data_IF_070676822917
#
_entry.id   IF_070676822917
#
_cell.length_a   1.000
_cell.length_b   1.000
_cell.length_c   1.000
_cell.angle_alpha   90.00
_cell.angle_beta   90.00
_cell.angle_gamma   90.00
#
_symmetry.space_group_name_H-M   'P 1'
#
loop_
_entity.id
_entity.type
_entity.pdbx_description
1 polymer ?
#
# COMPACT_ATOMS: atom_id res chain seq x y z
N UNK A 1 -14.56 35.85 6.43
CA UNK A 1 -13.48 35.52 7.67
C UNK A 1 -14.24 34.40 8.53
N UNK A 2 -13.70 33.21 8.00
CA UNK A 2 -14.40 31.73 9.04
C UNK A 2 -13.57 31.19 8.71
N UNK A 3 -13.33 30.35 10.25
CA UNK A 3 -12.75 29.89 10.79
C UNK A 3 -12.74 28.60 10.29
N UNK A 4 -11.84 27.31 9.73
CA UNK A 4 -11.78 25.87 9.34
C UNK A 4 -11.52 25.35 10.64
N UNK A 5 -13.07 24.41 11.75
CA UNK A 5 -12.12 23.63 12.24
C UNK A 5 -12.13 22.10 11.23
N UNK A 6 -10.48 21.98 11.92
CA UNK A 6 -9.95 20.71 11.59
C UNK A 6 -10.54 19.48 12.22
N UNK A 7 -11.07 18.66 11.86
CA UNK A 7 -11.49 17.73 12.22
C UNK A 7 -10.95 16.77 13.43
N UNK A 8 -10.96 16.63 14.42
CA UNK A 8 -10.25 15.73 15.58
C UNK A 8 -9.82 14.48 15.48
N UNK A 9 -8.96 13.97 14.50
CA UNK A 9 -8.87 13.01 14.91
C UNK A 9 -8.29 12.47 15.98
N UNK A 10 -9.03 11.03 16.38
CA UNK A 10 -8.62 10.72 18.00
C UNK A 10 -7.12 10.45 18.48
N UNK A 11 -7.16 11.25 19.65
CA UNK A 11 -5.93 11.98 19.80
C UNK A 11 -4.88 10.83 20.62
N UNK A 12 -5.54 9.41 20.89
CA UNK A 12 -4.13 8.39 21.42
C UNK A 12 -3.73 7.47 20.25
N UNK A 13 -4.02 7.09 18.97
CA UNK A 13 -3.46 6.90 18.38
C UNK A 13 -2.47 7.21 17.76
N UNK A 14 -2.66 8.63 17.26
CA UNK A 14 -2.01 9.94 17.10
C UNK A 14 -0.32 9.87 18.32
N UNK A 15 -0.91 10.02 19.34
CA UNK A 15 -0.06 9.83 20.58
C UNK A 15 1.04 8.84 20.51
N UNK A 16 0.11 7.38 20.49
CA UNK A 16 1.32 6.29 20.64
C UNK A 16 2.31 6.61 19.12
N UNK A 17 1.70 6.67 18.09
CA UNK A 17 2.42 7.62 16.87
C UNK A 17 3.73 8.37 16.97
N UNK A 18 3.42 9.35 17.62
CA UNK A 18 4.23 10.45 17.96
C UNK A 18 5.55 10.24 18.91
N UNK A 19 5.35 9.39 19.60
CA UNK A 19 5.55 8.70 20.63
C UNK A 19 7.20 7.77 20.18
N UNK A 20 6.48 6.77 19.31
CA UNK A 20 7.32 6.01 18.10
C UNK A 20 8.42 6.76 17.23
N UNK A 21 7.65 7.73 16.77
CA UNK A 21 8.48 8.79 15.97
C UNK A 21 9.52 9.51 16.61
N UNK A 22 9.12 9.97 17.67
CA UNK A 22 10.08 10.44 18.65
C UNK A 22 11.41 9.47 19.33
N UNK A 23 11.09 8.55 19.94
CA UNK A 23 12.53 7.62 20.14
C UNK A 23 12.98 7.11 19.37
N UNK A 24 13.05 7.38 18.04
CA UNK A 24 13.54 6.87 16.77
C UNK A 24 14.53 7.76 16.11
N UNK A 25 14.09 9.13 16.66
CA UNK A 25 14.84 10.56 16.03
C UNK A 25 16.19 10.65 17.21
N UNK A 26 15.87 10.37 18.58
CA UNK A 26 16.80 10.20 19.71
C UNK A 26 17.88 8.84 19.44
N UNK A 27 18.03 8.18 18.40
CA UNK A 27 18.62 6.73 18.70
C UNK A 27 19.98 6.89 17.13
N UNK A 28 19.87 8.79 17.07
CA UNK A 28 21.06 9.05 15.94
C UNK A 28 22.28 9.36 16.90
N UNK A 29 22.41 9.28 18.39
CA UNK A 29 23.51 9.51 19.23
C UNK A 29 23.69 8.80 19.94
N UNK A 30 25.52 8.55 19.24
CA UNK A 30 26.33 7.59 19.78
C UNK A 30 26.18 6.16 19.78
N UNK A 31 26.80 5.04 19.26
CA UNK A 31 27.09 3.86 19.52
C UNK A 31 27.46 3.16 20.49
N UNK A 32 27.44 2.62 21.40
CA UNK A 32 28.01 2.10 22.74
C UNK A 32 28.31 2.41 24.01
N UNK A 33 27.43 2.79 24.46
CA UNK A 33 26.82 3.10 26.47
C UNK A 33 26.01 2.35 26.79
N UNK A 34 24.60 2.12 26.63
CA UNK A 34 23.59 1.57 26.64
C UNK A 34 23.96 0.09 27.17
N UNK A 35 24.27 -0.73 26.36
CA UNK A 35 24.71 -2.39 26.16
C UNK A 35 25.26 -2.62 27.36
N UNK A 36 26.23 -2.17 28.01
CA UNK A 36 26.59 -2.08 29.05
C UNK A 36 26.16 -2.41 30.38
N UNK A 37 25.04 -1.74 30.97
CA UNK A 37 24.16 -1.30 31.70
C UNK A 37 23.26 -1.99 32.14
N UNK A 38 22.73 -3.15 31.45
CA UNK A 38 21.42 -3.80 31.31
C UNK A 38 21.85 -5.61 31.30
N UNK A 39 22.55 -5.73 32.81
CA UNK A 39 22.79 -7.12 32.08
C UNK A 39 21.45 -8.46 32.38
N UNK A 40 21.25 -9.20 31.25
CA UNK A 40 21.26 -10.04 30.76
C UNK A 40 20.74 -10.71 29.44
N UNK A 41 21.60 -11.39 29.01
CA UNK A 41 20.80 -11.83 27.54
C UNK A 41 19.65 -13.00 27.78
N UNK A 42 19.25 -12.84 26.92
CA UNK A 42 17.95 -14.26 26.80
C UNK A 42 17.41 -14.49 25.04
N UNK A 43 17.98 -15.40 24.58
CA UNK A 43 17.57 -16.06 23.01
C UNK A 43 17.21 -15.30 21.71
N UNK A 44 17.94 -14.83 21.18
CA UNK A 44 17.77 -14.29 19.96
C UNK A 44 17.24 -15.37 18.73
N UNK A 45 16.50 -16.10 19.18
CA UNK A 45 15.38 -16.26 18.20
C UNK A 45 14.18 -16.45 18.56
N UNK A 46 13.56 -15.03 18.17
CA UNK A 46 12.64 -14.73 18.06
C UNK A 46 11.97 -14.76 16.46
N UNK A 47 10.83 -15.86 16.71
CA UNK A 47 10.24 -16.59 15.05
C UNK A 47 9.48 -15.24 14.52
N UNK A 48 10.20 -15.21 13.13
CA UNK A 48 9.88 -14.40 11.60
C UNK A 48 8.35 -13.82 12.16
N UNK A 49 7.18 -14.95 12.67
CA UNK A 49 5.99 -14.39 13.20
C UNK A 49 5.97 -13.39 14.09
N UNK A 50 6.33 -13.76 15.20
CA UNK A 50 6.76 -12.84 16.34
C UNK A 50 7.30 -11.35 16.32
N UNK A 51 8.48 -11.64 14.97
CA UNK A 51 8.38 -10.22 15.05
C UNK A 51 7.89 -9.39 14.09
N UNK A 52 6.88 -9.67 13.47
CA UNK A 52 5.94 -9.44 12.71
C UNK A 52 4.59 -8.84 13.69
N UNK A 53 4.11 -9.79 14.47
CA UNK A 53 3.12 -9.34 15.80
C UNK A 53 3.42 -8.19 16.29
N UNK A 54 4.85 -7.70 16.78
CA UNK A 54 5.38 -6.92 17.71
C UNK A 54 5.30 -5.95 16.99
N UNK A 55 5.53 -5.74 15.17
CA UNK A 55 5.76 -4.58 14.59
C UNK A 55 4.16 -4.22 14.43
N UNK A 56 3.14 -4.90 14.46
CA UNK A 56 1.84 -4.78 14.07
C UNK A 56 1.36 -4.28 15.33
N UNK A 57 2.10 -4.23 16.38
CA UNK A 57 1.53 -4.01 18.02
C UNK A 57 1.79 -2.48 17.87
N UNK A 58 3.41 -2.16 17.39
CA UNK A 58 3.72 -0.72 17.67
C UNK A 58 3.61 0.00 17.15
N UNK A 59 3.34 -0.63 15.37
CA UNK A 59 2.77 0.37 14.64
C UNK A 59 1.45 1.13 14.54
N UNK A 60 0.56 -0.37 14.50
CA UNK A 60 -0.94 -0.04 14.38
C UNK A 60 -1.25 0.23 13.10
N UNK A 61 -1.88 1.06 12.56
CA UNK A 61 -2.38 1.20 10.76
C UNK A 61 -1.13 1.72 10.47
N UNK A 62 -0.05 2.14 11.25
CA UNK A 62 1.35 2.28 10.30
C UNK A 62 1.73 1.40 9.31
N UNK A 63 1.03 0.03 9.86
CA UNK A 63 1.72 -1.33 8.79
C UNK A 63 0.72 -1.95 8.37
N UNK A 64 0.90 -2.74 7.70
CA UNK A 64 0.02 -3.72 7.01
C UNK A 64 0.28 -4.83 8.05
N UNK A 65 -0.86 -5.74 8.32
CA UNK A 65 -1.22 -6.73 9.19
C UNK A 65 -0.13 -7.45 9.32
N UNK A 66 0.46 -8.61 10.21
CA UNK A 66 1.57 -9.29 10.07
C UNK A 66 1.20 -10.58 9.24
N UNK A 67 -0.78 -11.06 9.29
CA UNK A 67 -0.81 -12.05 8.80
C UNK A 67 -0.81 -11.81 7.15
N UNK A 68 -1.32 -10.42 6.81
CA UNK A 68 -1.42 -9.98 5.32
C UNK A 68 0.37 -10.08 5.14
N UNK A 69 1.13 -9.85 5.60
CA UNK A 69 2.81 -9.31 5.40
C UNK A 69 3.15 -11.35 4.69
N UNK A 70 2.55 -11.98 5.80
CA UNK A 70 3.25 -13.69 6.09
C UNK A 70 2.20 -13.84 4.41
N UNK A 71 0.90 -13.86 4.30
CA UNK A 71 0.30 -14.42 3.01
C UNK A 71 1.38 -14.08 1.65
N UNK A 72 1.29 -12.17 1.66
CA UNK A 72 1.95 -11.74 0.63
C UNK A 72 3.31 -12.46 0.40
N UNK A 73 4.02 -12.50 1.11
CA UNK A 73 5.36 -13.03 0.77
C UNK A 73 5.06 -14.49 0.66
N UNK A 74 4.45 -15.09 0.80
CA UNK A 74 4.22 -16.87 0.58
C UNK A 74 3.78 -17.01 -0.87
N UNK A 75 2.64 -15.97 -1.22
CA UNK A 75 2.25 -15.75 -2.46
C UNK A 75 3.24 -15.64 -3.89
N UNK A 76 4.10 -14.43 -3.29
CA UNK A 76 5.16 -13.79 -4.09
C UNK A 76 6.36 -15.01 -4.42
N UNK A 77 6.59 -15.46 -3.47
CA UNK A 77 7.39 -16.51 -3.75
C UNK A 77 6.75 -18.01 -4.47
N UNK A 78 5.04 -18.32 -4.65
CA UNK A 78 4.73 -19.17 -5.22
C UNK A 78 4.66 -18.62 -6.99
N UNK A 79 4.46 -17.55 -7.03
CA UNK A 79 5.03 -16.63 -8.69
C UNK A 79 6.41 -16.26 -8.70
N UNK A 80 7.40 -17.09 -8.02
CA UNK A 80 8.74 -17.17 -8.06
C UNK A 80 9.61 -16.27 -7.86
N UNK A 81 8.93 -15.41 -7.31
CA UNK A 81 10.18 -14.17 -6.53
C UNK A 81 10.84 -15.17 -5.70
N UNK A 82 12.20 -15.31 -5.39
CA UNK A 82 13.15 -15.78 -4.67
C UNK A 82 13.27 -14.74 -3.66
N UNK A 83 13.34 -15.12 -2.58
CA UNK A 83 13.91 -14.92 -1.08
C UNK A 83 12.96 -13.28 -0.69
N UNK A 84 11.49 -13.10 -1.11
CA UNK A 84 11.11 -12.17 -0.67
C UNK A 84 11.02 -10.83 0.52
N UNK A 85 12.03 -11.72 1.35
CA UNK A 85 12.04 -11.03 2.68
C UNK A 85 13.63 -9.93 2.25
N UNK A 86 14.43 -10.28 1.56
CA UNK A 86 15.67 -9.63 0.85
C UNK A 86 15.66 -8.76 0.04
N UNK A 87 14.49 -8.74 -0.33
CA UNK A 87 13.61 -7.61 -1.21
C UNK A 87 12.82 -6.42 -0.50
N UNK A 88 13.08 -6.33 1.08
CA UNK A 88 12.76 -5.07 1.58
C UNK A 88 13.57 -4.07 1.23
N UNK A 89 12.52 -2.96 0.77
CA UNK A 89 13.47 -1.45 0.94
C UNK A 89 13.17 -1.06 1.71
N UNK A 90 13.83 -0.01 2.64
CA UNK A 90 13.89 0.55 3.80
C UNK A 90 14.13 2.07 2.82
N UNK A 91 13.11 2.68 3.59
CA UNK A 91 13.22 4.89 2.95
C UNK A 91 12.41 5.23 4.50
N UNK A 92 12.72 6.41 4.08
CA UNK A 92 12.08 7.62 5.12
C UNK A 92 10.48 7.65 5.22
N UNK A 93 9.54 7.56 5.96
CA UNK A 93 7.86 7.57 6.18
C UNK A 93 7.48 8.93 5.06
N UNK A 94 6.66 7.73 4.04
CA UNK A 94 5.78 8.57 3.29
C UNK A 94 4.52 8.23 3.59
N UNK A 95 3.87 9.22 3.08
CA UNK A 95 2.55 9.09 2.95
C UNK A 95 1.45 9.40 1.76
N UNK A 96 2.18 9.50 0.86
CA UNK A 96 1.45 9.16 -0.75
C UNK A 96 2.92 8.55 -1.64
N UNK A 97 1.70 7.81 -2.55
CA UNK A 97 2.81 7.08 -3.54
C UNK A 97 3.96 8.00 -4.49
N UNK A 98 3.66 9.93 -4.42
CA UNK A 98 4.55 10.29 -5.22
C UNK A 98 5.78 10.27 -4.55
N UNK A 99 5.20 11.13 -2.82
CA UNK A 99 6.79 11.07 -2.44
C UNK A 99 7.66 9.73 -2.13
N UNK A 100 6.74 8.63 -2.19
CA UNK A 100 7.64 7.04 -2.09
C UNK A 100 8.35 6.76 -3.20
N UNK A 101 7.55 7.46 -4.40
CA UNK A 101 8.15 7.17 -5.94
C UNK A 101 9.68 8.06 -5.71
N UNK A 102 9.53 9.04 -5.26
CA UNK A 102 11.26 9.92 -4.95
C UNK A 102 12.16 9.07 -3.93
N UNK A 103 11.95 7.60 -3.52
CA UNK A 103 12.90 7.33 -2.41
C UNK A 103 13.28 5.57 -3.29
N UNK A 104 12.71 5.18 -4.49
CA UNK A 104 12.57 3.87 -5.31
C UNK A 104 13.71 4.11 -5.74
N UNK A 105 14.44 3.09 -5.88
CA UNK A 105 15.29 2.67 -7.01
C UNK A 105 14.67 3.30 -8.09
N UNK A 106 16.00 3.04 -9.54
CA UNK A 106 15.38 3.15 -10.92
C UNK A 106 14.71 2.18 -11.04
N UNK A 107 14.09 1.66 -12.15
CA UNK A 107 13.15 1.27 -12.53
C UNK A 107 11.98 0.17 -11.42
N UNK A 108 11.73 0.88 -10.40
CA UNK A 108 10.76 0.74 -9.39
C UNK A 108 9.72 1.31 -9.98
N UNK A 109 8.30 1.09 -9.44
CA UNK A 109 7.02 1.92 -9.99
C UNK A 109 6.41 1.71 -8.45
N UNK A 110 6.07 2.54 -7.66
CA UNK A 110 5.24 2.39 -7.16
C UNK A 110 3.68 2.22 -7.27
N UNK A 111 2.93 1.31 -6.46
CA UNK A 111 1.55 0.62 -6.59
C UNK A 111 0.92 1.71 -5.62
N UNK A 112 -0.19 2.09 -6.26
CA UNK A 112 -1.02 3.07 -5.81
C UNK A 112 -2.62 2.00 -5.71
N UNK A 113 -3.14 3.02 -4.62
CA UNK A 113 -4.25 2.23 -4.45
C UNK A 113 -5.14 3.61 -4.30
N UNK A 114 -6.39 3.28 -4.83
CA UNK A 114 -7.48 4.44 -4.69
C UNK A 114 -8.86 3.98 -3.89
N UNK A 115 -9.48 4.51 -3.26
CA UNK A 115 -10.78 4.20 -2.57
C UNK A 115 -11.65 4.58 -3.42
N UNK A 116 -13.25 3.85 -3.62
CA UNK A 116 -13.98 4.76 -4.85
C UNK A 116 -15.30 4.28 -4.35
N UNK A 117 -16.13 5.55 -4.39
CA UNK A 117 -17.46 5.14 -4.36
C UNK A 117 -18.00 5.54 -6.05
N UNK A 118 -19.16 4.18 -5.99
CA UNK A 118 -20.07 4.57 -7.03
C UNK A 118 -21.76 4.20 -6.81
N UNK A 119 -22.29 5.01 -6.68
CA UNK A 119 -23.57 4.92 -5.86
C UNK A 119 -23.30 4.45 -4.28
N UNK A 120 -23.65 3.92 -4.24
CA UNK A 120 -23.65 2.40 -2.69
C UNK A 120 -22.74 2.38 -2.33
N UNK A 121 -21.87 1.81 -3.70
CA UNK A 121 -21.14 0.63 -3.79
C UNK A 121 -19.13 1.31 -3.55
N UNK A 122 -18.70 0.90 -2.31
CA UNK A 122 -17.51 1.04 -2.04
C UNK A 122 -16.53 0.25 -2.71
N UNK A 123 -15.38 0.60 -3.20
CA UNK A 123 -14.65 -0.26 -4.26
C UNK A 123 -13.35 0.20 -4.11
N UNK A 124 -12.11 -0.47 -4.10
CA UNK A 124 -10.58 -0.17 -4.72
C UNK A 124 -10.46 -0.41 -6.11
N UNK A 125 -9.33 0.45 -6.51
CA UNK A 125 -8.67 0.43 -7.82
C UNK A 125 -7.33 0.36 -7.30
N UNK A 126 -6.61 -0.40 -7.43
CA UNK A 126 -5.14 -0.79 -7.51
C UNK A 126 -4.10 -0.94 -8.80
N UNK A 127 -3.26 0.03 -8.60
CA UNK A 127 -1.99 -0.31 -10.10
C UNK A 127 -0.93 0.36 -9.74
N UNK A 128 0.01 -0.26 -10.61
CA UNK A 128 1.60 0.52 -10.36
C UNK A 128 1.75 1.82 -11.24
N UNK A 129 2.33 2.32 -10.91
CA UNK A 129 2.74 3.65 -11.77
C UNK A 129 1.85 4.58 -11.70
N UNK A 130 2.19 5.08 -13.05
CA UNK A 130 1.56 6.48 -13.07
C UNK A 130 0.21 6.21 -13.78
N UNK A 131 -0.49 5.94 -13.22
CA UNK A 131 -2.28 6.36 -13.80
C UNK A 131 -3.05 6.61 -13.22
N UNK A 132 -4.19 7.86 -13.54
CA UNK A 132 -5.44 8.46 -13.39
C UNK A 132 -6.72 7.42 -13.64
N UNK A 133 -7.82 7.57 -12.77
CA UNK A 133 -9.47 7.61 -13.22
C UNK A 133 -9.73 8.79 -14.00
N UNK A 134 -9.62 9.22 -15.22
CA UNK A 134 -10.44 10.12 -15.71
C UNK A 134 -11.70 10.07 -16.37
N UNK A 135 -12.61 10.79 -16.97
CA UNK A 135 -13.84 10.82 -17.29
C UNK A 135 -13.82 9.11 -18.55
N UNK A 136 -12.45 9.37 -19.25
CA UNK A 136 -12.17 8.18 -20.06
C UNK A 136 -12.21 6.80 -19.76
N UNK A 137 -11.43 6.65 -18.85
CA UNK A 137 -10.78 5.69 -18.24
C UNK A 137 -12.48 5.23 -17.28
N UNK A 138 -13.37 5.76 -16.54
CA UNK A 138 -14.51 5.37 -15.96
C UNK A 138 -15.07 4.96 -16.85
N UNK A 139 -15.57 5.08 -18.43
CA UNK A 139 -16.08 4.54 -19.31
C UNK A 139 -15.63 3.90 -19.86
N UNK A 140 -14.29 3.57 -19.94
CA UNK A 140 -13.94 2.31 -20.43
C UNK A 140 -14.03 0.95 -19.03
N UNK A 141 -13.98 1.58 -17.65
CA UNK A 141 -14.30 0.20 -16.56
C UNK A 141 -15.58 0.17 -16.80
N UNK A 142 -16.62 1.25 -17.38
CA UNK A 142 -18.03 0.75 -17.21
C UNK A 142 -18.13 -0.16 -18.30
N UNK A 143 -17.53 0.03 -19.52
CA UNK A 143 -17.06 -0.87 -20.84
C UNK A 143 -17.06 -2.61 -20.74
N UNK A 144 -15.58 -2.70 -19.46
CA UNK A 144 -15.39 -3.88 -19.17
C UNK A 144 -15.90 -4.17 -17.72
N UNK A 145 -16.94 -3.50 -17.48
CA UNK A 145 -17.81 -4.23 -16.19
C UNK A 145 -17.43 -4.08 -14.67
N UNK A 146 -16.19 -3.29 -14.53
CA UNK A 146 -15.36 -3.17 -13.32
C UNK A 146 -16.21 -1.97 -13.22
N UNK A 147 -16.90 -1.17 -13.08
CA UNK A 147 -17.76 -0.12 -12.61
C UNK A 147 -19.10 -0.21 -13.00
N UNK A 148 -19.96 -0.51 -12.12
CA UNK A 148 -21.13 -0.15 -12.36
C UNK A 148 -21.56 1.09 -13.46
N UNK A 149 -22.66 0.68 -14.34
CA UNK A 149 -23.21 1.65 -15.50
C UNK A 149 -23.33 3.05 -14.78
N UNK A 150 -24.21 3.19 -13.37
CA UNK A 150 -24.31 4.54 -12.53
C UNK A 150 -22.83 5.18 -12.22
N UNK A 151 -21.92 4.46 -12.37
CA UNK A 151 -20.60 5.30 -12.28
C UNK A 151 -20.70 6.47 -13.14
N UNK A 152 -21.21 6.81 -14.15
CA UNK A 152 -21.05 8.18 -15.08
C UNK A 152 -21.74 9.44 -13.96
N UNK A 153 -22.57 8.75 -13.13
CA UNK A 153 -23.76 10.16 -12.44
C UNK A 153 -22.67 10.22 -10.87
N UNK A 154 -22.61 8.89 -10.47
CA UNK A 154 -21.97 9.73 -8.92
C UNK A 154 -20.66 9.12 -8.98
N UNK A 155 -19.77 9.30 -9.16
CA UNK A 155 -18.32 9.19 -8.89
C UNK A 155 -18.04 9.67 -7.86
N UNK A 156 -16.53 9.25 -7.19
CA UNK A 156 -15.86 10.27 -5.87
C UNK A 156 -14.58 9.12 -5.85
N UNK A 157 -13.54 9.73 -6.29
CA UNK A 157 -11.68 8.98 -5.23
C UNK A 157 -11.97 9.69 -4.30
N UNK A 158 -11.37 9.16 -3.43
CA UNK A 158 -11.11 9.06 -1.78
C UNK A 158 -12.28 9.69 -1.22
N UNK A 159 -14.08 8.86 -0.99
CA UNK A 159 -14.68 9.01 -0.52
C UNK A 159 -14.88 9.74 1.25
N UNK A 160 -14.91 10.61 1.38
CA UNK A 160 -15.12 11.21 2.72
C UNK A 160 -15.90 10.16 3.83
N UNK A 161 -16.75 9.34 2.77
CA UNK A 161 -17.90 9.01 3.96
C UNK A 161 -17.23 7.21 4.13
N UNK A 162 -16.20 6.95 3.50
CA UNK A 162 -15.27 5.71 3.77
C UNK A 162 -13.74 6.19 4.59
N UNK A 163 -13.68 6.08 5.88
CA UNK A 163 -12.82 6.08 6.32
C UNK A 163 -11.97 5.11 6.48
N UNK A 164 -10.92 5.29 5.79
CA UNK A 164 -9.65 4.43 5.43
C UNK A 164 -8.78 3.35 6.79
N UNK A 165 -9.37 4.12 7.46
CA UNK A 165 -8.27 3.96 9.33
C UNK A 165 -9.23 2.67 9.71
N UNK A 166 -11.03 2.96 9.92
CA UNK A 166 -11.88 2.28 10.33
C UNK A 166 -11.87 0.90 9.39
N UNK A 167 -12.37 1.12 8.30
CA UNK A 167 -12.76 0.30 7.06
C UNK A 167 -11.62 -0.96 6.70
N UNK A 168 -9.95 -0.20 6.77
CA UNK A 168 -9.28 -1.07 5.99
C UNK A 168 -8.35 -1.35 6.98
N UNK A 169 -8.34 -1.24 8.46
CA UNK A 169 -6.97 -1.08 9.10
C UNK A 169 -5.89 -0.65 9.14
N UNK A 170 -5.66 0.33 7.92
CA UNK A 170 -4.41 1.47 7.30
C UNK A 170 -4.54 2.63 7.85
N UNK A 171 -3.67 3.03 7.44
CA UNK A 171 -3.36 4.62 7.91
C UNK A 171 -3.79 5.46 6.10
N UNK A 172 -4.27 6.98 6.45
CA UNK A 172 -3.75 7.04 4.98
C UNK A 172 -2.76 7.06 4.46
N UNK A 173 -2.39 7.24 2.61
CA UNK A 173 -1.04 6.78 2.44
C UNK A 173 -0.53 5.20 2.80
N UNK A 174 -1.25 4.20 3.34
CA UNK A 174 -1.10 3.09 3.21
C UNK A 174 -2.15 1.73 2.80
N UNK A 175 -2.61 2.64 2.33
CA UNK A 175 -4.29 1.73 1.25
C UNK A 175 -3.13 1.10 0.51
N UNK A 176 -3.61 -0.16 0.31
CA UNK A 176 -3.24 -1.11 -0.45
C UNK A 176 -4.44 -2.51 -0.51
N UNK A 177 -4.39 -3.21 -1.97
CA UNK A 177 -5.62 -4.30 -1.48
C UNK A 177 -4.90 -5.17 -1.11
N UNK A 178 -3.90 -5.83 -0.31
CA UNK A 178 -3.18 -6.56 0.55
C UNK A 178 -3.97 -6.12 1.85
N UNK A 179 -5.18 -6.29 2.17
CA UNK A 179 -5.68 -6.05 3.22
C UNK A 179 -5.54 -7.89 4.23
N UNK A 180 -5.68 -7.37 5.83
CA UNK A 180 -5.89 -8.30 7.02
C UNK A 180 -6.47 -9.89 6.40
N UNK A 181 -6.66 -10.87 6.35
CA UNK A 181 -7.28 -11.87 5.90
C UNK A 181 -8.61 -11.64 6.79
N UNK A 182 -10.00 -12.19 6.22
CA UNK A 182 -10.98 -12.45 6.77
C UNK A 182 -11.24 -10.77 7.52
N UNK A 183 -10.98 -9.77 7.01
CA UNK A 183 -11.12 -8.35 7.39
C UNK A 183 -12.82 -8.24 6.43
N UNK A 184 -14.01 -8.30 7.55
CA UNK A 184 -14.96 -7.15 7.26
C UNK A 184 -14.72 -6.13 7.21
N UNK A 185 -15.47 -5.49 5.97
CA UNK A 185 -14.99 -3.78 5.67
C UNK A 185 -16.62 -4.21 4.59
N UNK A 186 -16.85 -2.86 3.99
CA UNK A 186 -17.87 -2.66 3.38
C UNK A 186 -17.49 -1.95 1.72
N UNK A 187 -16.36 -3.06 1.71
CA UNK A 187 -15.77 -3.10 -0.08
C UNK A 187 -16.56 -3.81 -0.89
N UNK A 188 -17.29 -3.81 -1.64
CA UNK A 188 -17.84 -4.88 -2.68
C UNK A 188 -17.18 -5.13 -3.67
N UNK A 189 -16.07 -4.50 -3.97
CA UNK A 189 -14.97 -5.30 -4.99
C UNK A 189 -13.56 -4.28 -5.22
N UNK A 190 -12.82 -5.48 -5.50
CA UNK A 190 -11.37 -4.82 -6.39
C UNK A 190 -10.90 -4.51 -7.45
N UNK A 191 -10.63 -3.67 -8.11
CA UNK A 191 -10.25 -3.37 -9.54
C UNK A 191 -8.97 -3.23 -9.70
N UNK A 192 -8.01 -4.31 -10.23
CA UNK A 192 -6.68 -4.49 -10.50
C UNK A 192 -6.55 -4.03 -12.25
N UNK A 193 -5.99 -2.95 -12.07
CA UNK A 193 -5.69 -1.87 -13.30
C UNK A 193 -4.17 -2.83 -14.05
N UNK A 194 -4.52 -3.24 -14.77
CA UNK A 194 -3.46 -4.20 -15.97
C UNK A 194 -2.11 -3.21 -16.12
N UNK A 195 -1.02 -2.93 -15.19
CA UNK A 195 -0.23 -2.23 -16.17
C UNK A 195 0.58 -2.48 -17.60
N UNK A 196 0.68 -1.19 -18.08
CA UNK A 196 0.80 -1.09 -19.81
C UNK A 196 2.74 -1.32 -19.67
N UNK A 197 3.37 -1.86 -20.29
CA UNK A 197 4.16 -1.72 -21.02
C UNK A 197 5.75 -1.89 -19.68
N UNK A 198 5.78 -2.96 -19.14
CA UNK A 198 6.30 -2.94 -18.27
C UNK A 198 7.97 -3.72 -18.21
N UNK A 199 7.80 -4.11 -19.14
CA UNK A 199 9.53 -4.79 -19.17
C UNK A 199 9.67 -4.59 -18.56
N UNK A 200 10.92 -5.74 -18.00
CA UNK A 200 11.55 -5.23 -16.48
C UNK A 200 11.32 -4.45 -15.53
N UNK A 201 10.42 -4.05 -15.53
CA UNK A 201 10.22 -3.10 -14.11
C UNK A 201 9.86 -4.00 -13.17
N UNK A 202 9.94 -3.26 -11.58
CA UNK A 202 9.54 -3.64 -11.02
C UNK A 202 8.33 -3.00 -10.17
N UNK A 203 7.67 -3.29 -9.02
CA UNK A 203 6.98 -2.41 -8.55
C UNK A 203 6.91 -2.47 -6.80
N UNK A 204 7.20 -1.08 -6.06
CA UNK A 204 6.83 -1.67 -4.62
C UNK A 204 5.49 -1.25 -3.91
N UNK A 205 5.09 -2.10 -3.03
CA UNK A 205 4.14 -2.25 -1.82
C UNK A 205 5.17 -2.33 -0.54
N UNK A 206 3.86 -1.41 -0.33
CA UNK A 206 4.13 -0.47 1.28
C UNK A 206 3.37 -1.37 1.97
N UNK A 207 4.20 -2.36 3.08
CA UNK A 207 4.73 -3.26 4.17
C UNK A 207 4.04 -2.01 5.33
N UNK A 208 5.19 -0.97 5.10
CA UNK A 208 4.43 0.08 6.32
C UNK A 208 5.25 1.70 5.68
N UNK A 209 5.03 2.21 6.54
CA UNK A 209 5.04 3.94 6.25
C UNK A 209 6.95 3.79 5.86
N UNK A 210 7.54 2.99 6.38
CA UNK A 210 9.25 2.85 6.49
C UNK A 210 9.61 1.91 5.49
N UNK A 211 8.89 0.80 4.90
CA UNK A 211 9.46 -0.35 4.08
C UNK A 211 8.51 -0.55 3.11
N UNK A 212 8.83 -0.95 1.93
CA UNK A 212 8.16 -1.18 0.37
C UNK A 212 8.67 -2.85 0.13
N UNK A 213 8.15 -3.81 0.01
CA UNK A 213 8.25 -4.72 -0.93
C UNK A 213 8.64 -4.39 -2.32
N UNK A 214 9.86 -4.74 -2.85
CA UNK A 214 10.07 -4.93 -4.33
C UNK A 214 9.75 -6.33 -5.07
N UNK A 215 8.49 -5.79 -5.62
CA UNK A 215 8.34 -7.22 -6.76
C UNK A 215 8.31 -7.18 -8.67
N UNK A 216 8.48 -8.20 -8.88
CA UNK A 216 8.36 -8.16 -10.56
C UNK A 216 7.14 -7.78 -11.47
N UNK A 217 7.39 -6.76 -11.86
CA UNK A 217 5.53 -5.83 -12.12
C UNK A 217 4.61 -6.95 -12.95
N UNK A 218 5.99 -7.70 -13.61
CA UNK A 218 5.08 -8.85 -14.62
C UNK A 218 4.15 -10.12 -13.84
N UNK A 219 4.44 -10.05 -12.45
CA UNK A 219 3.94 -10.73 -11.78
C UNK A 219 2.71 -9.37 -10.90
N UNK A 220 2.20 -8.62 -11.11
CA UNK A 220 1.50 -7.67 -10.14
C UNK A 220 0.33 -8.40 -10.21
N UNK A 221 -0.78 -8.80 -11.45
CA UNK A 221 -2.22 -9.13 -11.64
C UNK A 221 -1.81 -10.09 -10.80
N UNK A 222 -1.59 -11.31 -11.23
CA UNK A 222 -1.27 -12.86 -10.20
C UNK A 222 -1.30 -12.64 -9.38
N UNK A 223 0.01 -12.06 -8.25
CA UNK A 223 -0.01 -12.08 -6.89
C UNK A 223 -1.41 -10.92 -6.11
N UNK A 224 -1.81 -10.05 -6.88
CA UNK A 224 -2.77 -8.86 -6.30
C UNK A 224 -4.10 -10.07 -6.51
N UNK A 225 -4.36 -10.92 -7.57
CA UNK A 225 -5.39 -11.97 -7.60
C UNK A 225 -5.54 -12.91 -6.49
N UNK A 226 -4.09 -13.62 -6.60
CA UNK A 226 -4.10 -15.02 -5.72
C UNK A 226 -4.31 -14.20 -4.21
N UNK A 227 -3.28 -13.61 -4.05
CA UNK A 227 -4.23 -12.84 -2.82
C UNK A 227 -5.23 -12.45 -2.49
N UNK A 228 -6.09 -11.62 -3.18
CA UNK A 228 -7.36 -11.34 -2.56
C UNK A 228 -8.08 -12.84 -2.57
N UNK A 229 -7.80 -13.62 -3.42
CA UNK A 229 -8.28 -15.55 -3.08
C UNK A 229 -8.14 -16.16 -1.75
N UNK A 230 -6.95 -15.47 -1.42
CA UNK A 230 -6.79 -16.05 -0.11
C UNK A 230 -7.12 -15.29 0.57
N UNK A 231 -7.12 -14.70 0.91
CA UNK A 231 -7.29 -13.49 2.09
C UNK A 231 -9.03 -13.12 2.04
N UNK A 232 -9.50 -12.94 0.99
CA UNK A 232 -10.83 -12.30 1.17
C UNK A 232 -11.73 -12.77 0.03
N UNK A 233 -11.86 -14.31 -0.01
CA UNK A 233 -12.85 -15.18 -0.81
C UNK A 233 -13.89 -14.24 -1.56
N UNK A 234 -14.58 -13.93 -0.78
CA UNK A 234 -16.03 -12.86 -0.84
C UNK A 234 -15.93 -12.02 -1.69
N UNK A 235 -14.72 -10.94 -2.10
CA UNK A 235 -14.82 -10.06 -2.71
C UNK A 235 -14.70 -9.76 -4.21
N UNK A 236 -15.11 -10.10 -4.73
CA UNK A 236 -14.97 -10.27 -6.16
C UNK A 236 -13.69 -9.02 -6.63
N UNK A 237 -13.13 -9.36 -7.65
CA UNK A 237 -11.94 -8.77 -8.32
C UNK A 237 -12.10 -8.88 -9.75
N UNK A 238 -12.25 -7.72 -10.00
CA UNK A 238 -12.02 -7.36 -11.97
C UNK A 238 -10.64 -7.07 -12.24
N UNK A 239 -10.16 -7.14 -13.24
CA UNK A 239 -8.99 -6.68 -14.17
C UNK A 239 -9.48 -5.70 -15.60
N UNK A 240 -8.78 -4.94 -15.58
CA UNK A 240 -9.01 -3.44 -16.27
C UNK A 240 -7.59 -3.11 -17.29
N UNK A 241 -7.94 -3.00 -18.20
CA UNK A 241 -6.89 -2.38 -18.81
C UNK A 241 -7.34 -0.40 -19.30
N UNK A 242 -6.63 0.11 -18.63
CA UNK A 242 -7.01 2.23 -19.08
C UNK A 242 -6.03 2.13 -20.00
N UNK A 243 -6.36 3.17 -20.88
CA UNK A 243 -5.92 4.01 -21.80
C UNK A 243 -4.56 4.49 -21.34
N UNK A 244 -3.71 4.63 -21.84
CA UNK A 244 -2.31 5.14 -21.62
C UNK A 244 -2.70 6.60 -21.32
N UNK A 245 -1.74 6.83 -20.37
CA UNK A 245 -2.32 8.24 -19.94
C UNK A 245 -1.39 9.62 -20.73
N UNK A 246 -1.71 10.47 -21.36
CA UNK A 246 -1.32 11.18 -22.21
C UNK A 246 0.08 11.87 -21.18
N UNK A 247 -0.44 12.11 -20.10
CA UNK A 247 1.29 12.39 -18.73
C UNK A 247 2.16 11.39 -19.05
N UNK A 248 2.06 9.99 -19.49
CA UNK A 248 3.29 9.20 -18.95
C UNK A 248 4.30 9.50 -19.66
N UNK A 249 5.20 10.30 -20.03
CA UNK A 249 6.40 10.26 -20.54
C UNK A 249 7.41 10.87 -19.49
N UNK A 250 7.66 9.89 -18.96
CA UNK A 250 9.05 10.27 -18.27
C UNK A 250 10.00 10.20 -18.98
N UNK A 251 10.25 11.50 -19.57
CA UNK A 251 11.46 11.95 -20.23
C UNK A 251 12.80 11.48 -19.44
N UNK A 252 13.62 10.46 -20.07
CA UNK A 252 14.74 9.94 -19.99
C UNK A 252 15.70 11.48 -19.31
N UNK A 253 16.36 11.44 -18.07
CA UNK A 253 17.44 12.69 -17.84
C UNK A 253 18.50 12.71 -18.86
N UNK A 254 18.63 13.36 -19.71
CA UNK A 254 19.77 13.76 -20.91
C UNK A 254 20.62 14.03 -20.12
N UNK A 255 21.52 12.87 -20.37
CA UNK A 255 23.12 13.02 -19.71
C UNK A 255 23.74 14.50 -21.22
N UNK A 256 24.04 15.23 -20.00
CA UNK A 256 24.67 16.54 -20.46
C UNK A 256 26.37 15.98 -20.30
N UNK A 257 26.37 15.83 -21.75
CA UNK A 257 28.08 15.84 -22.12
C UNK A 257 28.91 17.17 -21.54
#
# INVERSE_FOLDING_TARGET
MQQALAPLVNSAEMLAYNVFAARRHDTHTAPGKLAALLGTPPSEHCSAREKLDRRESDMGAGTMAAEAIGLLMRIASAHGVCDPVARIHHHEPTYSASAKQCHMPSGVLVQKTLSLKCGSDYLLATGVGAWHISRQAQRVLVAQGCLPSSAGNSFTINPASFDVASELLLAPGMVSPFLKPGLASRLERVIILEPVDLDEAQFAVSLSLFESLVLPARHFVGIVSDYLSAALPHLPRRIARLPPSPQASWATPTASA
#
